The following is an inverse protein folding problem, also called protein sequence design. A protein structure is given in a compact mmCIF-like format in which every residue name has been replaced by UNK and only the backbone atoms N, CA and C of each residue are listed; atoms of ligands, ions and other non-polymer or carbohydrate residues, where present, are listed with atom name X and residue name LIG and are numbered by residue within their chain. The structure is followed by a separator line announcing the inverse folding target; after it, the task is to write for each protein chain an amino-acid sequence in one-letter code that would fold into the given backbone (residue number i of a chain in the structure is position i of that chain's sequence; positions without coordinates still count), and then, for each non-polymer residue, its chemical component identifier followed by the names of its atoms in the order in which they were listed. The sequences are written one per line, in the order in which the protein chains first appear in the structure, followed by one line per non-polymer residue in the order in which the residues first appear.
data_IF_778978277321
#
_entry.id   IF_778978277321
#
_cell.length_a   1.000
_cell.length_b   1.000
_cell.length_c   1.000
_cell.angle_alpha   90.00
_cell.angle_beta   90.00
_cell.angle_gamma   90.00
#
_symmetry.space_group_name_H-M   'P 1'
#
loop_
_entity.id
_entity.type
_entity.pdbx_description
1 polymer ?
#
# COMPACT_ATOMS: atom_id res chain seq x y z
N UNK A 1 -4.91 23.89 3.70
CA UNK A 1 -4.44 22.58 4.28
C UNK A 1 -4.16 22.02 3.27
N UNK A 2 -2.88 21.67 3.09
CA UNK A 2 -1.83 20.53 1.85
C UNK A 2 -2.48 19.32 2.62
N UNK A 3 -2.52 18.31 1.42
CA UNK A 3 -2.82 16.84 1.87
C UNK A 3 -1.97 16.18 0.72
N UNK A 4 -0.66 15.27 0.99
CA UNK A 4 -0.34 14.71 0.13
C UNK A 4 -0.22 13.42 0.66
N UNK A 5 -0.28 12.05 -0.24
CA UNK A 5 -0.45 11.06 -0.21
C UNK A 5 0.20 10.25 -1.15
N UNK A 6 0.80 9.21 -0.40
CA UNK A 6 1.50 8.19 -0.85
C UNK A 6 0.86 6.44 -0.87
N UNK A 7 1.35 5.82 -1.97
CA UNK A 7 0.99 4.01 -1.90
C UNK A 7 2.66 3.42 -1.86
N UNK A 8 2.55 2.47 -1.04
CA UNK A 8 3.38 1.43 -1.23
C UNK A 8 3.20 0.37 -2.35
N UNK A 9 3.72 -0.04 -3.50
CA UNK A 9 3.66 -0.71 -4.18
C UNK A 9 4.94 -1.76 -4.41
N UNK A 10 4.17 -3.35 -4.42
CA UNK A 10 5.30 -4.31 -5.13
C UNK A 10 5.03 -4.29 -6.50
N UNK A 11 5.78 -4.23 -7.38
CA UNK A 11 5.77 -5.22 -8.98
C UNK A 11 6.21 -6.32 -9.47
N UNK A 12 5.56 -6.98 -9.80
CA UNK A 12 5.68 -8.14 -9.88
C UNK A 12 6.18 -8.65 -11.50
N UNK A 13 7.81 -8.34 -11.28
CA UNK A 13 8.50 -8.09 -12.75
C UNK A 13 7.77 -9.07 -14.15
N UNK A 14 7.74 -10.46 -13.73
CA UNK A 14 7.32 -11.52 -14.88
C UNK A 14 5.96 -10.60 -15.02
N UNK A 15 4.85 -10.99 -14.25
CA UNK A 15 3.65 -10.56 -14.28
C UNK A 15 3.03 -9.21 -15.28
N UNK A 16 4.08 -8.15 -14.87
CA UNK A 16 4.30 -6.59 -15.12
C UNK A 16 4.01 -6.87 -16.89
N UNK A 17 5.19 -7.34 -17.34
CA UNK A 17 5.49 -7.74 -18.34
C UNK A 17 4.94 -8.32 -19.44
N UNK A 18 3.48 -8.89 -18.63
CA UNK A 18 2.67 -9.90 -19.58
C UNK A 18 1.07 -9.36 -19.73
N UNK A 19 0.97 -8.43 -18.37
CA UNK A 19 -0.60 -7.83 -18.06
C UNK A 19 -0.30 -6.33 -18.20
N UNK A 20 1.35 -5.84 -17.62
CA UNK A 20 0.82 -4.45 -17.85
C UNK A 20 0.19 -3.84 -16.49
N UNK A 21 0.53 -2.14 -16.76
CA UNK A 21 0.44 -1.73 -15.54
C UNK A 21 -1.07 -1.19 -15.30
N UNK A 22 -2.02 -1.16 -16.61
CA UNK A 22 -3.55 -1.17 -16.43
C UNK A 22 -4.30 -2.59 -16.46
N UNK A 23 -3.97 -3.67 -15.89
CA UNK A 23 -4.38 -5.09 -15.96
C UNK A 23 -5.65 -5.06 -15.23
N UNK A 24 -6.72 -5.34 -16.18
CA UNK A 24 -8.08 -5.33 -16.10
C UNK A 24 -8.84 -6.41 -15.74
N UNK A 25 -8.11 -7.43 -15.38
CA UNK A 25 -8.75 -8.85 -15.65
C UNK A 25 -9.25 -9.14 -14.07
N UNK A 26 -9.64 -8.42 -13.75
CA UNK A 26 -10.40 -8.05 -12.43
C UNK A 26 -12.31 -9.19 -12.41
N UNK A 27 -11.93 -10.02 -11.31
CA UNK A 27 -13.14 -11.01 -11.66
C UNK A 27 -14.37 -10.81 -10.27
N UNK A 28 -15.43 -10.89 -10.77
CA UNK A 28 -16.78 -10.95 -9.99
C UNK A 28 -16.29 -12.12 -8.79
N UNK A 29 -16.65 -11.94 -7.66
CA UNK A 29 -16.84 -13.13 -6.21
C UNK A 29 -17.92 -13.98 -7.10
N UNK A 30 -17.62 -14.87 -6.64
CA UNK A 30 -18.26 -16.34 -7.09
C UNK A 30 -19.22 -16.31 -6.00
N UNK A 31 -20.58 -16.59 -6.24
CA UNK A 31 -21.95 -16.74 -5.21
C UNK A 31 -21.56 -17.43 -3.91
N UNK A 32 -21.62 -16.82 -2.45
CA UNK A 32 -21.32 -18.05 -1.34
C UNK A 32 -19.59 -17.80 -1.35
N UNK A 33 -19.09 -16.91 -1.99
CA UNK A 33 -17.43 -17.13 -1.60
C UNK A 33 -17.21 -16.96 -0.59
N UNK A 34 -16.19 -17.47 0.82
CA UNK A 34 -16.28 -16.98 2.16
C UNK A 34 -14.91 -15.53 2.01
N UNK A 35 -14.45 -15.88 0.79
CA UNK A 35 -13.54 -14.41 1.12
C UNK A 35 -13.89 -12.89 0.51
N UNK A 36 -14.99 -13.21 0.07
CA UNK A 36 -15.82 -12.08 -0.33
C UNK A 36 -16.26 -10.92 0.45
N UNK A 37 -15.28 -9.76 0.03
CA UNK A 37 -15.21 -8.35 0.63
C UNK A 37 -16.39 -7.63 0.52
N UNK A 38 -17.67 -7.75 1.40
CA UNK A 38 -18.74 -7.36 1.30
C UNK A 38 -18.39 -5.41 1.77
N UNK A 39 -19.19 -4.74 0.44
CA UNK A 39 -19.10 -3.08 0.54
C UNK A 39 -20.29 -2.47 1.18
N UNK A 40 -21.65 -2.93 1.64
CA UNK A 40 -22.47 -2.63 2.06
C UNK A 40 -23.61 -3.51 0.83
N UNK A 41 -25.09 -3.22 1.70
CA UNK A 41 -26.27 -4.28 0.70
C UNK A 41 -25.59 -5.45 -0.14
N UNK A 42 -25.90 -4.98 -1.70
CA UNK A 42 -25.74 -5.70 -2.59
C UNK A 42 -24.76 -6.22 -3.28
N UNK A 43 -23.62 -4.72 -2.85
CA UNK A 43 -22.09 -4.63 -3.95
C UNK A 43 -21.24 -5.26 -3.04
N UNK A 44 -19.96 -5.66 -3.83
CA UNK A 44 -19.07 -6.56 -2.96
C UNK A 44 -17.59 -6.21 -4.45
N UNK A 45 -16.89 -6.49 -3.65
CA UNK A 45 -15.73 -6.05 -3.95
C UNK A 45 -14.86 -7.28 -5.13
N UNK A 46 -14.78 -6.85 -6.33
CA UNK A 46 -13.86 -7.21 -7.43
C UNK A 46 -12.48 -8.08 -7.10
N UNK A 47 -12.52 -9.39 -7.14
CA UNK A 47 -10.98 -9.73 -6.76
C UNK A 47 -9.81 -9.63 -7.76
N UNK A 48 -8.89 -8.76 -7.48
CA UNK A 48 -7.82 -8.69 -8.41
C UNK A 48 -7.29 -10.13 -8.87
N UNK A 49 -6.74 -9.89 -9.72
CA UNK A 49 -6.04 -10.95 -10.77
C UNK A 49 -4.84 -11.59 -9.81
N UNK A 50 -4.82 -13.00 -10.08
CA UNK A 50 -4.05 -14.09 -9.05
C UNK A 50 -2.48 -13.64 -9.00
N UNK A 51 -2.42 -13.34 -10.75
CA UNK A 51 -1.31 -13.12 -10.98
C UNK A 51 -1.31 -11.79 -11.42
N UNK A 52 -1.29 -10.99 -10.56
CA UNK A 52 -1.53 -9.32 -10.68
C UNK A 52 0.22 -8.80 -11.10
N UNK A 53 -0.30 -8.13 -11.95
CA UNK A 53 1.03 -7.30 -12.26
C UNK A 53 1.66 -6.21 -11.41
N UNK A 54 1.43 -5.80 -9.76
CA UNK A 54 1.31 -5.15 -8.91
C UNK A 54 0.38 -4.96 -8.16
N UNK A 55 0.86 -4.74 -6.61
CA UNK A 55 0.07 -5.22 -5.39
C UNK A 55 0.44 -3.63 -4.57
N UNK A 56 -0.83 -2.77 -4.23
CA UNK A 56 -0.24 -2.50 -2.85
C UNK A 56 0.11 -3.29 -1.93
N UNK A 57 0.33 -2.87 -1.18
CA UNK A 57 1.77 -3.24 -0.16
C UNK A 57 1.75 -2.54 1.11
N UNK A 58 1.98 -2.90 2.39
CA UNK A 58 2.63 -2.30 3.64
C UNK A 58 3.67 -1.87 3.24
N UNK A 59 3.70 -0.20 4.05
CA UNK A 59 5.07 0.80 4.01
C UNK A 59 6.31 0.16 4.17
N UNK A 60 7.34 -0.37 3.68
CA UNK A 60 8.83 -0.86 3.55
C UNK A 60 8.70 -2.50 3.01
N UNK A 61 7.19 -2.56 2.11
CA UNK A 61 7.38 -3.98 1.20
C UNK A 61 7.98 -3.35 -0.18
N UNK A 62 7.56 -2.32 -0.26
CA UNK A 62 7.33 -1.85 -2.18
C UNK A 62 8.72 -0.69 -2.10
N UNK A 63 9.23 -0.29 -1.59
CA UNK A 63 10.35 0.80 -1.11
C UNK A 63 10.80 0.59 0.27
N UNK A 64 12.54 0.58 0.28
CA UNK A 64 13.00 0.76 1.37
C UNK A 64 12.64 2.10 2.87
N UNK A 65 13.41 1.69 3.61
CA UNK A 65 13.34 3.13 4.55
C UNK A 65 13.86 4.68 3.51
N UNK A 66 14.97 4.12 3.29
CA UNK A 66 15.47 5.19 2.36
C UNK A 66 14.80 6.11 1.90
N UNK A 67 14.04 5.40 0.54
CA UNK A 67 12.97 6.02 -0.18
C UNK A 67 12.15 6.70 0.98
N UNK A 68 11.26 6.26 2.05
CA UNK A 68 10.64 6.96 2.94
C UNK A 68 11.13 8.22 3.89
N UNK A 69 12.10 8.04 4.09
CA UNK A 69 13.54 9.18 4.80
C UNK A 69 13.08 9.85 3.74
N UNK A 70 13.29 10.26 2.28
CA UNK A 70 13.67 11.23 1.79
C UNK A 70 12.01 11.30 0.60
N UNK A 71 10.37 10.99 1.12
CA UNK A 71 9.35 11.45 1.26
C UNK A 71 9.11 12.11 2.84
N UNK A 72 9.48 11.75 3.35
CA UNK A 72 8.82 12.52 4.98
C UNK A 72 9.92 13.21 5.29
N UNK A 73 11.28 13.83 4.36
CA UNK A 73 11.83 15.04 4.39
C UNK A 73 11.34 16.11 3.07
N UNK A 74 10.79 16.09 2.37
CA UNK A 74 9.98 16.25 1.33
C UNK A 74 8.85 16.82 2.06
N UNK A 75 8.02 16.16 3.17
CA UNK A 75 6.95 16.61 3.57
C UNK A 75 6.93 17.74 4.53
N UNK A 76 8.08 17.20 5.28
CA UNK A 76 8.52 18.52 6.77
C UNK A 76 8.89 19.78 6.06
N UNK A 77 9.41 19.69 5.25
CA UNK A 77 9.43 21.60 4.10
C UNK A 77 8.44 22.26 4.27
N UNK A 78 7.28 21.58 3.79
CA UNK A 78 5.93 22.08 3.85
C UNK A 78 4.99 22.35 4.68
N UNK A 79 4.55 21.32 5.78
CA UNK A 79 3.90 20.69 7.06
C UNK A 79 4.81 19.54 7.65
N UNK A 80 4.80 19.81 8.66
CA UNK A 80 5.64 19.36 9.37
C UNK A 80 4.19 18.14 10.45
N UNK A 81 3.18 18.50 10.02
CA UNK A 81 2.28 17.51 10.91
C UNK A 81 2.30 16.33 10.75
N UNK A 82 1.33 15.55 11.73
CA UNK A 82 1.73 14.11 11.80
C UNK A 82 1.08 13.00 10.20
N UNK A 83 2.10 12.13 9.96
CA UNK A 83 1.92 11.45 9.21
C UNK A 83 0.06 10.06 9.39
N UNK A 84 -0.02 10.44 8.75
CA UNK A 84 -1.57 9.10 9.08
C UNK A 84 -1.16 7.69 7.97
N UNK A 85 -1.38 6.83 8.31
CA UNK A 85 -1.30 5.24 7.77
C UNK A 85 -2.73 5.04 7.25
N UNK A 86 -2.70 4.32 5.87
CA UNK A 86 -4.11 3.61 5.89
C UNK A 86 -3.37 2.17 4.75
N UNK A 87 -3.94 1.39 5.53
CA UNK A 87 -3.55 0.22 5.47
C UNK A 87 -4.24 -0.76 4.09
N UNK A 88 -3.62 -0.97 3.12
CA UNK A 88 -4.29 -1.58 2.28
C UNK A 88 -3.63 -3.03 1.65
N UNK A 89 -2.57 -3.70 2.36
CA UNK A 89 -1.78 -4.92 2.25
C UNK A 89 -2.89 -6.35 2.16
N UNK A 90 -3.12 -6.80 1.03
CA UNK A 90 -4.14 -8.17 1.00
C UNK A 90 -3.13 -8.89 1.47
N UNK A 91 -1.85 -9.39 1.87
CA UNK A 91 -1.11 -10.49 2.26
C UNK A 91 -1.06 -10.39 4.06
N UNK A 92 -0.95 -9.07 4.46
CA UNK A 92 -1.25 -8.90 5.56
C UNK A 92 -2.35 -8.61 5.99
N UNK A 93 -2.07 -8.86 7.53
CA UNK A 93 -3.73 -8.86 8.81
C UNK A 93 -3.72 -7.69 8.99
N UNK A 94 -4.47 -6.52 8.89
CA UNK A 94 -4.58 -5.35 9.44
C UNK A 94 -3.70 -4.60 10.76
N UNK A 95 -3.92 -5.22 11.88
CA UNK A 95 -2.75 -5.03 12.88
C UNK A 95 -0.89 -5.37 12.42
N UNK A 96 -1.12 -6.22 11.88
CA UNK A 96 0.49 -6.37 11.75
C UNK A 96 0.51 -5.28 10.02
N UNK A 97 0.05 -5.60 9.47
CA UNK A 97 0.51 -4.27 8.18
C UNK A 97 0.71 -2.73 8.85
N UNK A 98 -0.46 -2.47 9.86
CA UNK A 98 -0.23 -0.98 10.15
C UNK A 98 1.00 -1.30 11.24
N UNK A 99 1.35 -2.34 11.99
CA UNK A 99 2.93 -2.51 12.60
C UNK A 99 3.94 -2.32 11.77
N UNK A 100 3.91 -2.77 10.75
CA UNK A 100 4.88 -2.70 9.65
C UNK A 100 5.46 -1.62 8.90
N UNK A 101 4.20 -0.84 8.45
CA UNK A 101 4.42 0.49 8.08
C UNK A 101 4.32 1.22 9.48
N UNK A 102 4.12 1.10 10.76
CA UNK A 102 4.51 2.17 11.14
C UNK A 102 5.85 1.85 11.59
N UNK A 103 6.39 1.25 11.64
CA UNK A 103 8.21 0.87 12.27
C UNK A 103 8.83 1.03 11.03
N UNK A 104 8.47 1.17 9.53
CA UNK A 104 9.51 1.26 8.51
C UNK A 104 9.26 2.98 8.42
N UNK A 105 8.28 3.79 8.82
CA UNK A 105 7.90 5.45 8.89
C UNK A 105 8.73 6.04 9.88
N UNK A 106 8.47 4.83 11.39
CA UNK A 106 9.79 5.60 12.65
C UNK A 106 10.97 5.50 12.24
N UNK A 107 11.46 4.16 11.76
CA UNK A 107 13.01 4.12 10.99
C UNK A 107 13.47 5.37 10.14
N UNK A 108 12.50 5.51 9.66
CA UNK A 108 12.94 6.69 8.25
C UNK A 108 12.41 8.05 8.68
N UNK A 109 11.96 8.11 9.84
CA UNK A 109 11.87 9.56 10.68
C UNK A 109 12.89 9.48 11.44
N UNK A 110 13.79 8.35 11.97
CA UNK A 110 14.98 8.63 13.07
C UNK A 110 15.85 9.14 12.04
N UNK A 111 15.99 8.98 10.56
CA UNK A 111 17.52 9.23 9.39
C UNK A 111 17.48 10.81 9.54
N UNK A 112 15.79 11.22 9.28
CA UNK A 112 15.87 12.60 9.65
C UNK A 112 16.61 13.35 10.36
N UNK A 113 16.87 13.18 11.66
CA UNK A 113 17.22 13.70 12.98
C UNK A 113 18.58 14.16 13.01
N UNK A 114 19.68 13.44 12.06
CA UNK A 114 21.00 13.21 11.90
C UNK A 114 20.71 14.34 11.34
N UNK A 115 21.97 15.32 11.90
CA UNK A 115 22.42 16.67 11.81
C UNK A 115 23.43 16.96 10.49
#
# INVERSE_FOLDING_TARGET
MFNAAAKDVRVNERNMKLHGALDDRFRTPAPGDPNTLNLGGRYVLNHFPEDAPWNFVAVGRGHDTAYWADFLDALAKIDPDPVNIEHEDTELGQLEGLQTSAATLLAAAEDLTSP
#
